data_IF_156665326724
#
_entry.id   IF_156665326724
#
_cell.length_a   1.000
_cell.length_b   1.000
_cell.length_c   1.000
_cell.angle_alpha   90.00
_cell.angle_beta   90.00
_cell.angle_gamma   90.00
#
_symmetry.space_group_name_H-M   'P 1'
#
loop_
_entity.id
_entity.type
_entity.pdbx_description
1 polymer ?
#
# COMPACT_ATOMS: atom_id res chain seq x y z
N UNK A 1 -0.20 -30.10 -11.08
CA UNK A 1 -0.13 -28.81 -11.57
C UNK A 1 0.57 -27.70 -11.36
N UNK A 2 2.03 -27.47 -11.64
CA UNK A 2 3.02 -26.43 -11.23
C UNK A 2 3.26 -25.67 -12.25
N UNK A 3 2.14 -24.56 -11.72
CA UNK A 3 2.16 -23.09 -12.36
C UNK A 3 3.58 -22.77 -12.05
N UNK A 4 4.42 -22.17 -12.93
CA UNK A 4 6.04 -21.87 -13.15
C UNK A 4 5.41 -20.55 -13.04
N UNK A 5 5.14 -19.41 -12.18
CA UNK A 5 5.22 -18.21 -12.29
C UNK A 5 6.88 -17.71 -11.41
N UNK A 6 7.34 -17.16 -12.13
CA UNK A 6 8.18 -16.48 -11.49
C UNK A 6 7.93 -15.15 -11.04
N UNK A 7 8.54 -13.80 -10.33
CA UNK A 7 8.64 -13.25 -10.04
C UNK A 7 7.54 -12.24 -11.10
N UNK A 8 6.41 -11.74 -10.56
CA UNK A 8 5.50 -10.80 -11.29
C UNK A 8 5.20 -9.07 -10.45
N UNK A 9 6.11 -8.19 -11.40
CA UNK A 9 6.34 -7.39 -10.93
C UNK A 9 4.15 -6.58 -10.66
N UNK A 10 4.07 -5.94 -9.13
CA UNK A 10 2.48 -5.20 -9.10
C UNK A 10 2.37 -4.61 -10.15
N UNK A 11 0.90 -4.31 -10.48
CA UNK A 11 0.70 -4.09 -11.53
C UNK A 11 0.38 -1.95 -11.58
N UNK A 12 0.04 -1.81 -10.04
CA UNK A 12 0.57 -1.07 -9.29
C UNK A 12 1.51 -0.60 -7.75
N UNK A 13 2.13 0.53 -7.89
CA UNK A 13 2.85 0.49 -6.50
C UNK A 13 2.30 2.04 -6.08
N UNK A 14 2.17 2.34 -5.10
CA UNK A 14 2.04 3.59 -3.95
C UNK A 14 2.89 4.47 -4.13
N UNK A 15 3.03 5.90 -4.18
CA UNK A 15 4.32 6.68 -3.75
C UNK A 15 4.50 6.75 -2.40
N UNK A 16 5.40 6.68 -2.11
CA UNK A 16 6.37 6.99 -0.51
C UNK A 16 5.59 8.27 0.16
N UNK A 17 4.97 8.69 1.23
CA UNK A 17 4.00 9.54 1.54
C UNK A 17 3.05 9.34 1.41
N UNK A 18 2.41 8.99 0.26
CA UNK A 18 0.59 8.75 -0.28
C UNK A 18 -0.05 8.47 0.97
N UNK A 19 -1.06 9.05 1.35
CA UNK A 19 -2.32 8.25 2.24
C UNK A 19 -3.11 7.66 1.63
N UNK A 20 -3.43 6.67 1.75
CA UNK A 20 -4.16 5.40 1.47
C UNK A 20 -5.07 4.85 2.34
N UNK A 21 -6.80 5.06 1.62
CA UNK A 21 -7.88 4.78 3.04
C UNK A 21 -7.94 3.17 2.08
N UNK A 22 -7.72 2.08 3.27
CA UNK A 22 -7.84 0.95 2.48
C UNK A 22 -9.45 0.14 2.99
N UNK A 23 -10.72 -0.07 2.37
CA UNK A 23 -11.54 -1.02 2.26
C UNK A 23 -10.87 -2.27 3.26
N UNK A 24 -11.99 -3.17 4.04
CA UNK A 24 -11.91 -4.39 4.82
C UNK A 24 -11.54 -5.25 3.31
N UNK A 25 -10.51 -6.35 3.28
CA UNK A 25 -10.25 -7.02 2.07
C UNK A 25 -9.31 -6.67 0.99
N UNK A 26 -8.76 -4.82 1.06
CA UNK A 26 -8.06 -4.64 0.10
C UNK A 26 -6.91 -4.77 0.76
N UNK A 27 -6.16 -5.13 2.27
CA UNK A 27 -5.03 -5.08 2.99
C UNK A 27 -5.35 -6.58 3.72
N UNK A 28 -3.68 -7.07 4.13
CA UNK A 28 -3.61 -7.84 4.74
C UNK A 28 -2.64 -7.93 5.82
N UNK A 29 -2.42 -9.04 6.45
CA UNK A 29 -1.56 -9.31 7.59
C UNK A 29 -1.78 -8.67 9.09
N UNK A 30 -2.92 -7.80 8.85
CA UNK A 30 -3.19 -6.82 10.65
C UNK A 30 -4.99 -7.63 10.84
N UNK A 31 -5.32 -6.51 11.51
CA UNK A 31 -6.82 -6.92 11.32
C UNK A 31 -7.20 -6.40 10.09
N UNK A 32 -7.04 -7.11 8.66
CA UNK A 32 -7.85 -6.97 7.74
C UNK A 32 -9.62 -6.49 7.85
N UNK A 33 -10.04 -6.76 8.95
CA UNK A 33 -11.60 -6.44 8.83
C UNK A 33 -11.86 -5.19 8.96
N UNK A 34 -11.03 -4.26 9.51
CA UNK A 34 -11.70 -2.62 9.42
C UNK A 34 -10.91 -1.93 8.20
N UNK A 35 -11.43 -0.55 8.14
CA UNK A 35 -10.98 0.66 6.81
C UNK A 35 -9.84 0.53 7.90
N UNK A 36 -8.82 0.69 7.31
CA UNK A 36 -7.02 1.32 7.53
C UNK A 36 -6.84 2.69 6.41
N UNK A 37 -6.73 3.37 7.59
CA UNK A 37 -5.59 4.61 6.49
C UNK A 37 -4.45 4.88 6.92
N UNK A 38 -3.70 4.70 5.77
CA UNK A 38 -2.25 4.18 6.09
C UNK A 38 -1.26 5.31 5.19
N UNK A 39 0.09 5.54 5.76
CA UNK A 39 0.64 6.60 5.19
C UNK A 39 1.74 6.04 4.76
N UNK A 40 2.18 5.81 3.66
CA UNK A 40 3.08 4.65 3.22
C UNK A 40 4.46 5.53 3.21
N UNK A 41 5.25 4.46 4.14
CA UNK A 41 6.40 4.61 4.24
C UNK A 41 7.53 4.13 3.70
N UNK A 42 7.50 3.22 2.67
CA UNK A 42 8.18 2.37 2.11
C UNK A 42 7.04 1.72 0.93
N UNK A 43 8.04 1.03 0.16
CA UNK A 43 7.29 -0.09 -0.49
C UNK A 43 8.82 -1.19 -1.04
N UNK A 44 7.96 -3.01 -0.24
CA UNK A 44 8.78 -3.89 -0.82
C UNK A 44 9.27 -4.61 -1.99
N UNK A 45 9.66 -3.67 -2.96
CA UNK A 45 9.49 -4.72 -4.38
C UNK A 45 9.67 -6.07 -4.50
N UNK A 46 11.04 -6.28 -3.69
CA UNK A 46 11.67 -7.43 -3.47
C UNK A 46 10.82 -8.94 -2.90
N UNK A 47 10.04 -8.16 -2.39
CA UNK A 47 8.80 -8.98 -1.47
C UNK A 47 7.53 -9.29 -2.44
N UNK A 48 6.73 -8.16 -2.73
CA UNK A 48 5.89 -7.85 -3.77
C UNK A 48 6.03 -8.71 -5.09
N UNK A 49 7.34 -8.90 -5.45
CA UNK A 49 6.97 -9.78 -7.34
C UNK A 49 6.59 -11.02 -6.95
N UNK A 50 6.83 -11.71 -5.74
CA UNK A 50 6.09 -13.02 -5.18
C UNK A 50 4.25 -13.14 -5.31
N UNK A 51 3.87 -12.04 -5.49
CA UNK A 51 2.39 -11.74 -5.07
C UNK A 51 1.53 -11.69 -6.26
N UNK A 52 1.68 -12.43 -7.21
CA UNK A 52 0.93 -12.51 -8.14
C UNK A 52 0.64 -11.40 -8.78
N UNK A 53 1.74 -9.97 -9.06
CA UNK A 53 1.37 -8.66 -9.29
C UNK A 53 -0.13 -7.76 -8.93
N UNK A 54 -0.82 -9.18 -7.95
CA UNK A 54 -2.31 -8.01 -7.47
C UNK A 54 -1.80 -7.42 -6.20
N UNK A 55 -0.63 -7.45 -5.81
CA UNK A 55 -0.72 -6.83 -4.50
C UNK A 55 0.71 -6.33 -4.18
N UNK A 56 1.28 -5.80 -3.46
CA UNK A 56 1.85 -4.53 -3.08
C UNK A 56 2.20 -4.81 -1.51
N UNK A 57 3.67 -5.01 -1.07
CA UNK A 57 4.29 -5.04 0.57
C UNK A 57 4.44 -3.54 0.82
N UNK A 58 4.14 -3.11 1.16
CA UNK A 58 4.21 -1.71 2.09
C UNK A 58 4.89 -1.61 3.63
N UNK A 59 5.67 -0.76 3.80
CA UNK A 59 5.62 -0.46 5.10
C UNK A 59 5.03 1.18 5.20
N UNK A 60 4.13 1.35 6.57
CA UNK A 60 3.85 2.40 6.72
C UNK A 60 3.23 2.80 7.62
N UNK A 61 2.84 4.27 8.55
CA UNK A 61 1.83 4.02 9.74
C UNK A 61 0.66 4.36 9.64
N UNK A 62 -0.50 4.15 9.78
CA UNK A 62 -1.47 3.98 10.69
C UNK A 62 -2.00 5.42 10.96
N UNK A 63 -3.02 6.04 9.84
CA UNK A 63 -3.24 7.66 10.68
C UNK A 63 -4.72 7.20 11.30
N UNK A 64 -4.66 7.25 12.29
CA UNK A 64 -6.35 7.33 13.24
C UNK A 64 -6.46 8.71 12.88
N UNK A 65 -6.07 9.86 12.59
CA UNK A 65 -6.80 11.61 12.46
C UNK A 65 -6.06 11.91 11.46
N UNK A 66 -6.72 12.59 10.17
CA UNK A 66 -5.46 13.39 9.41
C UNK A 66 -5.30 14.35 10.10
N UNK A 67 -3.70 14.66 9.73
CA UNK A 67 -2.52 15.57 10.33
C UNK A 67 -2.01 15.27 11.66
N UNK A 68 -2.29 14.04 12.17
CA UNK A 68 -1.68 13.46 13.38
C UNK A 68 -0.47 12.43 12.68
N UNK A 69 0.44 13.01 13.10
CA UNK A 69 1.92 11.80 12.59
C UNK A 69 1.79 10.96 13.96
N UNK A 70 1.83 9.55 13.87
CA UNK A 70 1.26 8.65 14.27
C UNK A 70 2.29 7.86 15.11
N UNK A 71 2.12 8.25 16.75
CA UNK A 71 3.22 7.65 17.38
C UNK A 71 3.18 5.56 17.53
N UNK A 72 4.18 5.34 16.55
CA UNK A 72 4.99 4.32 16.81
C UNK A 72 5.74 3.63 15.48
N UNK A 73 6.36 2.50 15.31
CA UNK A 73 7.22 1.80 14.56
C UNK A 73 6.12 1.65 13.24
N UNK A 74 6.70 1.65 12.09
CA UNK A 74 5.87 1.64 10.83
C UNK A 74 5.49 -0.14 11.23
N UNK A 75 4.05 -0.53 10.38
CA UNK A 75 3.57 -1.57 10.06
C UNK A 75 3.85 -1.92 8.90
N UNK A 76 4.20 -3.09 8.72
CA UNK A 76 4.20 -3.93 7.35
C UNK A 76 2.80 -4.71 6.77
N UNK A 77 2.10 -4.22 5.53
CA UNK A 77 1.00 -4.87 5.45
C UNK A 77 1.00 -5.09 3.81
N UNK A 78 0.33 -5.91 3.39
CA UNK A 78 0.02 -6.22 2.01
C UNK A 78 -1.05 -5.50 1.42
N UNK A 79 -1.05 -4.87 0.50
CA UNK A 79 -2.16 -4.07 -0.35
C UNK A 79 -2.67 -4.37 -1.36
N UNK A 80 -3.77 -4.29 -2.16
CA UNK A 80 -4.39 -4.71 -3.15
C UNK A 80 -3.71 -3.40 -4.27
N UNK A 81 -3.18 -3.95 -5.56
CA UNK A 81 -3.24 -2.93 -6.11
C UNK A 81 -4.17 -2.02 -7.18
N UNK A 82 -5.73 -2.68 -6.87
CA UNK A 82 -6.79 -2.18 -6.95
C UNK A 82 -7.41 -1.23 -5.80
N UNK A 83 -6.79 -1.24 -5.19
CA UNK A 83 -7.00 0.03 -3.89
C UNK A 83 -5.87 1.16 -3.94
N UNK A 84 -5.14 0.71 -5.00
CA UNK A 84 -3.90 2.08 -4.80
C UNK A 84 -4.35 3.28 -6.13
N UNK A 85 -4.92 4.52 -5.58
CA UNK A 85 -5.38 5.12 -6.63
C UNK A 85 -4.07 5.84 -7.44
N UNK A 86 -4.81 5.50 -9.12
CA UNK A 86 -3.97 6.35 -10.21
C UNK A 86 -3.11 7.69 -9.22
N UNK A 87 -2.03 7.72 -9.64
CA UNK A 87 -1.18 8.61 -9.46
C UNK A 87 -1.93 10.09 -9.84
N UNK A 88 -2.73 10.70 -9.09
CA UNK A 88 -3.58 12.08 -9.67
C UNK A 88 -2.00 13.01 -9.61
N UNK A 89 -1.40 13.40 -10.58
CA UNK A 89 -0.62 14.31 -10.89
C UNK A 89 -0.98 15.47 -9.99
N UNK A 90 0.24 15.78 -9.10
CA UNK A 90 0.22 16.88 -8.11
C UNK A 90 -0.05 18.05 -9.27
N UNK A 91 -1.12 18.65 -9.20
CA UNK A 91 -1.34 19.88 -9.75
C UNK A 91 -0.57 20.73 -8.63
N UNK A 92 0.63 21.24 -8.98
CA UNK A 92 1.76 22.41 -8.48
C UNK A 92 0.38 23.43 -9.24
N UNK A 93 -0.48 24.24 -9.44
CA UNK A 93 -0.45 25.48 -9.70
C UNK A 93 -0.44 26.16 -8.37
N UNK A 94 1.34 26.61 -8.47
CA UNK A 94 1.80 28.32 -7.70
C UNK A 94 1.26 28.99 -8.75
N UNK A 95 0.26 29.76 -7.96
CA UNK A 95 -0.42 31.23 -8.47
C UNK A 95 0.64 32.11 -7.52
#
# INVERSE_FOLDING_TARGET
MNHEFGPVSPCAVPAAGAVLTLAPGDWRYHDGTRTLTIRVAGVRKDISQWYGGKWVWIEGHQVERPGQMPPGHPMQILIRCAAIPPASLAVTTLR
#
